data_IF_933376759069
#
_entry.id   IF_933376759069
#
_cell.length_a   1.000
_cell.length_b   1.000
_cell.length_c   1.000
_cell.angle_alpha   90.00
_cell.angle_beta   90.00
_cell.angle_gamma   90.00
#
_symmetry.space_group_name_H-M   'P 1'
#
loop_
_entity.id
_entity.type
_entity.pdbx_description
1 polymer ?
#
# COMPACT_ATOMS: atom_id res chain seq x y z
N UNK A 1 19.89 18.35 2.90
CA UNK A 1 19.15 17.07 3.78
C UNK A 1 19.96 15.84 2.94
N UNK A 2 20.17 14.78 3.52
CA UNK A 2 20.90 13.80 2.91
C UNK A 2 19.76 13.08 2.13
N UNK A 3 19.43 12.88 0.55
CA UNK A 3 18.61 11.89 0.54
C UNK A 3 19.36 10.31 0.67
N UNK A 4 19.04 10.07 1.77
CA UNK A 4 18.83 8.43 2.67
C UNK A 4 18.09 7.44 0.85
N UNK A 5 18.89 7.52 -0.05
CA UNK A 5 18.37 6.11 -0.82
C UNK A 5 18.36 5.02 0.42
N UNK A 6 17.20 4.28 0.17
CA UNK A 6 17.39 3.41 0.41
C UNK A 6 18.43 2.44 -0.37
N UNK A 7 19.71 1.81 0.45
CA UNK A 7 20.48 1.04 -0.02
C UNK A 7 20.06 -0.19 -0.38
N UNK A 8 20.21 -0.37 -2.03
CA UNK A 8 20.10 -1.69 -2.48
C UNK A 8 19.10 -1.74 -3.53
N UNK A 9 18.45 -0.26 -4.32
CA UNK A 9 17.92 -0.64 -5.45
C UNK A 9 18.18 -0.34 -6.79
N UNK A 10 19.04 -0.66 -7.03
CA UNK A 10 19.76 -0.84 -8.74
C UNK A 10 19.30 -2.20 -9.25
N UNK A 11 18.57 -2.92 -8.31
CA UNK A 11 18.23 -4.50 -9.67
C UNK A 11 16.50 -4.18 -9.54
N UNK A 12 16.06 -3.25 -9.32
CA UNK A 12 14.57 -3.32 -9.17
C UNK A 12 14.25 -3.88 -11.15
N UNK A 13 12.85 -4.15 -11.18
CA UNK A 13 12.48 -4.35 -12.48
C UNK A 13 10.88 -3.91 -12.48
N UNK A 14 10.23 -3.75 -13.65
CA UNK A 14 8.97 -3.15 -13.40
C UNK A 14 8.14 -4.83 -13.28
N UNK A 15 7.07 -4.69 -12.92
CA UNK A 15 5.83 -5.94 -12.67
C UNK A 15 4.54 -5.54 -13.04
N UNK A 16 3.94 -5.86 -13.30
CA UNK A 16 2.22 -5.68 -14.10
C UNK A 16 1.81 -7.19 -13.31
N UNK A 17 0.67 -7.23 -12.55
CA UNK A 17 -0.08 -7.95 -11.76
C UNK A 17 -1.82 -8.11 -12.65
N UNK A 18 -2.56 -8.97 -13.01
CA UNK A 18 -3.49 -8.75 -13.43
C UNK A 18 -4.94 -9.36 -12.47
N UNK A 19 -5.52 -8.77 -12.81
CA UNK A 19 -6.31 -9.36 -11.48
C UNK A 19 -7.37 -10.70 -11.63
N UNK A 20 -7.51 -10.65 -13.09
CA UNK A 20 -8.02 -11.78 -13.83
C UNK A 20 -7.15 -13.32 -13.80
N UNK A 21 -5.54 -13.09 -13.66
CA UNK A 21 -5.04 -14.16 -13.54
C UNK A 21 -4.61 -14.31 -11.65
N UNK A 22 -4.93 -13.50 -10.90
CA UNK A 22 -4.66 -13.84 -9.41
C UNK A 22 -5.11 -14.65 -9.25
N UNK A 23 -4.05 -15.56 -8.62
CA UNK A 23 -4.15 -16.58 -7.80
C UNK A 23 -4.78 -16.54 -6.23
N UNK A 24 -5.46 -17.07 -5.37
CA UNK A 24 -5.41 -16.87 -3.99
C UNK A 24 -4.87 -18.42 -3.55
N UNK A 25 -4.27 -18.24 -2.62
CA UNK A 25 -3.93 -19.57 -1.69
C UNK A 25 -3.88 -19.60 -0.27
N UNK A 26 -3.41 -19.89 0.49
CA UNK A 26 -3.77 -20.06 2.15
C UNK A 26 -2.25 -20.14 2.04
N UNK A 27 -1.68 -19.63 3.34
CA UNK A 27 -0.46 -18.57 3.71
C UNK A 27 -0.50 -18.94 5.39
N UNK A 28 -0.43 -17.67 5.98
CA UNK A 28 0.11 -17.41 7.38
C UNK A 28 -0.78 -18.09 8.27
N UNK A 29 -2.42 -17.72 7.83
CA UNK A 29 -3.50 -17.97 8.34
C UNK A 29 -4.70 -18.94 7.95
N UNK A 30 -4.80 -19.36 8.48
CA UNK A 30 -6.37 -20.49 7.37
C UNK A 30 -7.12 -20.05 7.60
N UNK A 31 -7.49 -18.91 8.21
CA UNK A 31 -8.79 -18.13 8.02
C UNK A 31 -8.59 -17.16 6.58
N UNK A 32 -7.26 -16.91 6.19
CA UNK A 32 -6.99 -16.12 5.08
C UNK A 32 -6.58 -16.70 3.90
N UNK A 33 -7.10 -15.79 2.77
CA UNK A 33 -5.94 -16.65 1.34
C UNK A 33 -5.45 -15.28 0.93
N UNK A 34 -4.06 -15.48 -0.09
CA UNK A 34 -3.41 -14.59 -0.20
C UNK A 34 -2.90 -14.85 -2.05
N UNK A 35 -3.13 -13.61 -2.11
CA UNK A 35 -2.52 -13.25 -3.55
C UNK A 35 -1.62 -12.72 -3.51
N UNK A 36 -0.63 -12.55 -4.08
CA UNK A 36 1.01 -12.20 -4.48
C UNK A 36 1.01 -10.95 -5.50
N UNK A 37 1.30 -9.81 -5.54
CA UNK A 37 1.62 -8.42 -6.76
C UNK A 37 2.62 -8.91 -7.36
N UNK A 38 3.94 -9.90 -7.30
CA UNK A 38 5.36 -10.04 -7.30
C UNK A 38 5.92 -8.53 -6.95
N UNK A 39 5.87 -8.15 -6.09
CA UNK A 39 6.79 -6.75 -5.74
C UNK A 39 8.09 -7.52 -4.54
N UNK A 40 8.08 -8.54 -4.09
CA UNK A 40 9.33 -9.21 -3.88
C UNK A 40 9.98 -9.84 -4.81
N UNK A 41 9.72 -9.92 -5.57
CA UNK A 41 10.97 -10.01 -6.70
C UNK A 41 11.09 -9.15 -7.54
N UNK A 42 9.98 -8.06 -7.81
CA UNK A 42 10.60 -7.03 -8.57
C UNK A 42 11.56 -5.85 -8.16
N UNK A 43 11.16 -6.27 -6.78
CA UNK A 43 11.99 -5.25 -5.77
C UNK A 43 13.16 -5.98 -5.42
N UNK A 44 13.72 -6.97 -5.47
CA UNK A 44 15.04 -8.03 -4.87
C UNK A 44 14.89 -8.13 -3.05
N UNK A 45 13.80 -8.40 -3.05
CA UNK A 45 13.39 -8.58 -1.39
C UNK A 45 13.20 -7.34 -0.59
N UNK A 46 13.22 -5.90 -1.35
CA UNK A 46 13.07 -4.41 -0.76
C UNK A 46 11.27 -4.38 0.20
N UNK A 47 10.18 -5.37 -0.99
CA UNK A 47 8.65 -4.96 -0.79
C UNK A 47 8.40 -6.17 -0.90
N UNK A 48 7.02 -6.15 -0.20
CA UNK A 48 6.31 -7.39 -1.09
C UNK A 48 4.86 -6.56 -1.15
N UNK A 49 4.07 -6.89 -2.12
CA UNK A 49 2.71 -6.53 -1.97
C UNK A 49 1.93 -7.73 -2.52
N UNK A 50 0.28 -7.58 -1.07
CA UNK A 50 -0.02 -9.02 -1.24
C UNK A 50 -1.86 -8.80 -1.34
N UNK A 51 -2.64 -8.67 -1.87
CA UNK A 51 -4.02 -8.91 -1.55
C UNK A 51 -4.98 -10.36 -0.55
N UNK A 52 -4.96 -9.96 0.19
CA UNK A 52 -5.70 -10.66 1.42
C UNK A 52 -7.18 -10.59 1.42
N UNK A 53 -8.15 -11.90 1.63
CA UNK A 53 -9.23 -12.17 1.79
C UNK A 53 -9.55 -13.27 2.61
N UNK A 54 -10.75 -12.98 3.18
CA UNK A 54 -11.26 -14.16 4.21
C UNK A 54 -11.42 -15.55 3.13
N UNK A 55 -11.05 -16.66 3.90
CA UNK A 55 -11.17 -17.88 3.39
C UNK A 55 -12.47 -18.29 3.75
N UNK A 56 -13.50 -18.25 2.71
CA UNK A 56 -14.76 -18.97 2.83
C UNK A 56 -15.00 -20.06 3.49
N UNK A 57 -13.54 -21.28 2.95
CA UNK A 57 -13.73 -22.39 2.98
C UNK A 57 -13.08 -23.08 4.71
N UNK A 58 -13.22 -21.95 5.36
CA UNK A 58 -12.42 -22.41 7.05
C UNK A 58 -13.53 -21.72 7.72
N UNK A 59 -14.32 -22.70 8.60
CA UNK A 59 -14.79 -22.44 9.64
C UNK A 59 -14.07 -21.98 10.81
N UNK A 60 -13.99 -20.74 11.32
CA UNK A 60 -13.46 -20.99 13.42
C UNK A 60 -13.87 -22.05 14.00
N UNK A 61 -13.23 -22.90 14.83
CA UNK A 61 -14.09 -23.59 15.64
C UNK A 61 -14.53 -23.19 16.99
N UNK A 62 -14.00 -21.93 17.26
CA UNK A 62 -15.01 -21.05 18.27
C UNK A 62 -14.62 -19.11 17.75
N UNK A 63 -15.62 -18.38 18.69
CA UNK A 63 -15.62 -17.13 18.37
C UNK A 63 -14.42 -16.49 18.65
N UNK A 64 -13.43 -16.88 19.45
CA UNK A 64 -12.27 -16.36 19.49
C UNK A 64 -11.18 -16.69 18.73
N UNK A 65 -11.07 -17.19 17.72
CA UNK A 65 -10.46 -17.29 16.66
C UNK A 65 -10.53 -16.31 15.58
N UNK A 66 -11.18 -15.53 15.79
CA UNK A 66 -11.44 -14.27 14.86
C UNK A 66 -11.23 -13.00 14.91
N UNK A 67 -9.86 -13.14 15.90
CA UNK A 67 -8.66 -11.74 16.23
C UNK A 67 -7.42 -12.63 16.16
N UNK A 68 -6.83 -10.99 15.51
CA UNK A 68 -5.38 -11.73 15.23
C UNK A 68 -4.27 -11.97 16.62
N UNK A 69 -4.81 -11.62 17.75
CA UNK A 69 -4.48 -11.29 19.21
C UNK A 69 -3.08 -9.81 18.95
N UNK A 70 -2.26 -9.70 20.37
CA UNK A 70 -1.62 -8.35 20.22
C UNK A 70 -0.55 -8.76 19.69
N UNK A 71 0.12 -8.29 18.53
CA UNK A 71 0.91 -8.41 17.63
C UNK A 71 2.06 -7.04 17.12
N UNK A 72 2.93 -7.34 16.80
CA UNK A 72 3.79 -6.35 16.23
C UNK A 72 4.88 -6.32 14.85
N UNK A 73 4.69 -5.78 13.95
CA UNK A 73 5.87 -6.09 12.74
C UNK A 73 6.87 -5.29 12.57
N UNK A 74 8.00 -6.18 12.61
CA UNK A 74 9.40 -5.27 12.08
C UNK A 74 9.61 -3.98 10.82
N UNK A 75 8.19 -4.08 10.11
CA UNK A 75 8.71 -3.86 9.16
C UNK A 75 8.94 -2.01 8.61
N UNK A 76 9.67 -1.54 7.89
CA UNK A 76 9.92 -0.07 7.97
C UNK A 76 8.94 0.34 7.64
N UNK A 77 7.91 0.01 6.85
CA UNK A 77 6.45 0.44 6.16
C UNK A 77 5.66 -1.01 5.73
N UNK A 78 4.45 -0.69 5.87
CA UNK A 78 2.87 -1.18 5.64
C UNK A 78 2.25 -0.17 5.71
N UNK A 79 1.61 -0.28 4.87
CA UNK A 79 0.55 0.29 4.24
C UNK A 79 -0.79 -0.76 3.95
N UNK A 80 -1.85 -0.39 4.04
CA UNK A 80 -3.40 -1.04 3.60
C UNK A 80 -4.21 -0.21 3.18
N UNK A 81 -5.21 -1.10 2.20
CA UNK A 81 -6.11 -0.27 1.24
C UNK A 81 -7.33 -1.09 1.65
N UNK A 82 -8.14 -0.85 2.07
CA UNK A 82 -9.23 -2.03 2.07
C UNK A 82 -10.41 -1.87 1.14
N UNK A 83 -10.16 -2.93 0.56
CA UNK A 83 -11.14 -3.09 -0.99
C UNK A 83 -12.23 -3.74 -1.01
N UNK A 84 -12.62 -4.39 0.48
CA UNK A 84 -13.88 -4.88 0.51
C UNK A 84 -14.15 -5.34 1.89
N UNK A 85 -15.66 -5.14 2.63
CA UNK A 85 -15.76 -4.93 3.68
C UNK A 85 -15.26 -4.16 4.46
N UNK A 86 -15.31 -5.01 5.94
CA UNK A 86 -14.58 -4.03 7.17
C UNK A 86 -13.55 -4.49 8.36
N UNK A 87 -12.83 -4.16 8.92
CA UNK A 87 -11.67 -4.26 9.51
C UNK A 87 -12.15 -3.42 11.15
N UNK A 88 -11.75 -4.13 11.81
CA UNK A 88 -11.66 -3.61 13.46
C UNK A 88 -10.58 -3.29 13.97
N UNK A 89 -10.18 -2.83 14.33
CA UNK A 89 -8.14 -2.73 14.77
C UNK A 89 -7.94 -1.58 16.12
N UNK A 90 -7.36 -2.49 16.80
CA UNK A 90 -7.13 -2.34 17.92
C UNK A 90 -5.47 -1.41 18.23
N UNK A 91 -4.91 -0.32 18.31
CA UNK A 91 -3.85 0.08 18.60
C UNK A 91 -3.16 0.53 19.53
N UNK A 92 -2.22 -0.33 20.56
CA UNK A 92 -1.67 0.45 21.50
C UNK A 92 -1.19 1.98 21.88
N UNK A 93 -2.13 2.47 22.92
CA UNK A 93 -2.15 3.71 23.30
C UNK A 93 -2.49 4.79 22.12
N UNK A 94 -3.25 4.19 21.22
CA UNK A 94 -3.86 5.57 20.33
C UNK A 94 -5.87 4.78 20.36
N UNK A 95 -6.34 3.42 20.57
CA UNK A 95 -7.75 3.27 20.87
C UNK A 95 -8.02 2.32 19.54
N UNK A 96 -9.30 2.11 19.23
CA UNK A 96 -9.98 1.59 18.45
C UNK A 96 -10.40 2.11 17.06
N UNK A 97 -10.33 1.29 16.00
CA UNK A 97 -10.40 2.06 14.41
C UNK A 97 -11.16 1.20 13.73
N UNK A 98 -12.17 0.92 13.36
CA UNK A 98 -12.92 0.54 11.82
C UNK A 98 -12.73 1.46 10.67
N UNK A 99 -11.94 0.42 9.56
CA UNK A 99 -11.51 0.44 8.59
C UNK A 99 -13.04 0.00 7.50
N UNK A 100 -12.91 0.84 6.54
CA UNK A 100 -13.99 0.25 5.08
C UNK A 100 -13.70 0.36 3.96
N UNK A 101 -14.46 -0.50 2.63
CA UNK A 101 -13.77 -0.28 1.22
C UNK A 101 -13.61 0.80 1.12
N UNK A 102 -12.78 1.48 0.70
CA UNK A 102 -12.17 2.56 0.58
C UNK A 102 -11.14 3.09 1.09
N UNK A 103 -11.30 2.88 2.49
CA UNK A 103 -10.32 3.57 3.73
C UNK A 103 -9.12 2.65 3.67
N UNK A 104 -8.06 3.45 4.24
CA UNK A 104 -6.62 3.32 4.48
C UNK A 104 -6.07 3.40 5.88
N UNK A 105 -5.17 2.63 5.99
CA UNK A 105 -5.00 2.80 6.97
C UNK A 105 -3.02 2.95 7.32
N UNK A 106 -2.20 2.99 7.22
CA UNK A 106 -1.09 2.36 7.87
C UNK A 106 -0.03 2.60 9.36
N UNK A 107 -0.10 1.70 9.95
CA UNK A 107 0.93 1.66 11.20
C UNK A 107 1.90 1.27 11.29
N UNK A 108 2.61 2.33 12.15
CA UNK A 108 4.47 2.42 12.68
C UNK A 108 4.97 0.80 12.84
N UNK A 109 5.73 0.90 12.14
CA UNK A 109 7.10 -0.32 12.64
C UNK A 109 7.04 -0.47 14.55
N UNK A 110 6.73 -1.75 14.93
CA UNK A 110 7.32 -1.58 16.40
C UNK A 110 5.63 -1.10 17.60
N UNK A 111 4.86 -0.90 16.44
CA UNK A 111 3.35 -0.07 17.14
C UNK A 111 2.59 -1.74 17.61
N UNK A 112 2.47 -1.81 18.86
CA UNK A 112 1.37 -3.23 18.87
C UNK A 112 0.17 -2.64 18.56
N UNK A 113 -0.63 -3.76 17.81
CA UNK A 113 -2.48 -3.39 17.63
C UNK A 113 -2.51 -5.00 17.26
N UNK A 114 -3.72 -4.78 17.18
CA UNK A 114 -4.44 -6.47 16.91
C UNK A 114 -5.86 -5.83 15.90
N UNK A 115 -6.17 -6.29 15.04
CA UNK A 115 -7.25 -7.22 13.98
C UNK A 115 -8.56 -7.53 14.92
N UNK A 116 -9.36 -6.88 15.06
CA UNK A 116 -10.23 -7.62 16.46
C UNK A 116 -11.69 -8.35 15.68
N UNK A 117 -11.83 -7.77 14.19
CA UNK A 117 -12.74 -8.09 13.66
C UNK A 117 -12.46 -7.98 12.17
N UNK A 118 -13.04 -8.62 11.21
CA UNK A 118 -13.52 -8.75 10.00
C UNK A 118 -14.61 -9.18 9.83
N UNK A 119 -15.18 -8.70 8.25
CA UNK A 119 -16.70 -9.28 7.94
C UNK A 119 -16.45 -10.71 7.05
N UNK A 120 -17.21 -10.91 6.54
CA UNK A 120 -16.87 -12.16 5.36
C UNK A 120 -16.79 -12.09 4.15
N UNK A 121 -16.94 -10.38 3.91
CA UNK A 121 -16.45 -10.17 2.78
C UNK A 121 -15.42 -9.59 2.24
N UNK A 122 -14.45 -9.42 3.93
CA UNK A 122 -13.51 -8.50 3.64
C UNK A 122 -12.28 -8.73 2.95
N UNK A 123 -11.79 -7.62 1.80
CA UNK A 123 -10.36 -8.19 1.50
C UNK A 123 -9.55 -6.86 1.67
N UNK A 124 -8.28 -6.69 1.85
CA UNK A 124 -7.79 -5.69 1.87
C UNK A 124 -6.19 -5.88 0.96
N UNK A 125 -5.75 -4.75 0.48
CA UNK A 125 -4.05 -4.84 -0.17
C UNK A 125 -3.92 -4.25 0.79
N UNK A 126 -2.07 -5.02 1.14
CA UNK A 126 -0.79 -4.14 1.29
C UNK A 126 0.40 -4.07 1.01
N UNK A 127 0.90 -3.33 1.29
CA UNK A 127 2.59 -2.98 0.85
C UNK A 127 3.32 -2.88 2.36
N UNK A 128 3.69 -3.84 2.44
CA UNK A 128 5.40 -3.85 3.17
C UNK A 128 6.29 -3.87 2.70
N UNK A 129 7.30 -3.28 3.57
CA UNK A 129 9.22 -3.45 3.17
C UNK A 129 9.71 -3.74 4.64
N UNK A 130 10.63 -4.34 4.94
CA UNK A 130 11.56 -5.27 3.74
C UNK A 130 10.33 -6.46 3.95
N UNK A 131 10.59 -7.23 2.41
CA UNK A 131 9.39 -8.54 2.45
C UNK A 131 9.04 -9.51 3.20
N UNK A 132 10.38 -9.46 3.89
CA UNK A 132 11.09 -10.53 4.78
C UNK A 132 11.28 -10.14 6.28
N UNK A 133 10.39 -9.47 7.09
CA UNK A 133 10.24 -8.77 8.19
C UNK A 133 9.53 -9.74 9.04
N UNK A 134 10.18 -9.94 10.27
CA UNK A 134 9.47 -10.31 11.75
C UNK A 134 8.31 -10.14 12.24
N UNK A 135 7.34 -10.82 12.41
CA UNK A 135 6.50 -10.47 13.57
C UNK A 135 6.53 -11.30 14.70
N UNK A 136 6.32 -10.25 16.14
CA UNK A 136 6.29 -10.47 17.38
C UNK A 136 4.94 -10.60 17.47
N UNK A 137 4.56 -12.24 18.04
CA UNK A 137 3.16 -11.82 18.91
C UNK A 137 3.24 -11.86 20.20
N UNK A 138 2.40 -10.88 20.95
CA UNK A 138 2.71 -10.66 22.34
C UNK A 138 1.62 -11.62 23.39
N UNK A 139 0.58 -10.73 22.74
CA UNK A 139 -0.61 -11.96 23.30
C UNK A 139 -1.39 -12.78 22.15
N UNK A 140 -1.25 -13.86 22.54
CA UNK A 140 -1.96 -14.92 21.42
C UNK A 140 -3.68 -14.43 20.94
N UNK A 141 -4.08 -14.85 19.94
CA UNK A 141 -5.57 -14.63 19.65
C UNK A 141 -6.54 -15.68 20.72
N UNK A 142 -7.61 -15.28 21.22
CA UNK A 142 -8.16 -14.99 22.30
C UNK A 142 -7.91 -14.90 23.79
N UNK A 143 -6.81 -13.70 23.55
CA UNK A 143 -6.60 -12.78 24.57
C UNK A 143 -6.40 -13.31 25.88
N UNK A 144 -5.38 -12.81 26.62
CA UNK A 144 -4.48 -12.57 28.02
C UNK A 144 -4.09 -11.72 28.52
N UNK A 145 -4.03 -11.19 29.67
CA UNK A 145 -3.19 -10.08 30.18
C UNK A 145 -1.96 -10.33 29.76
N UNK A 146 -1.06 -8.68 28.92
CA UNK A 146 -0.19 -8.74 28.99
C UNK A 146 0.71 -8.75 29.84
N UNK A 147 2.07 -10.30 30.46
CA UNK A 147 2.59 -10.10 31.24
C UNK A 147 3.34 -9.31 31.41
N UNK A 148 3.85 -8.57 33.23
CA UNK A 148 4.88 -7.88 33.40
C UNK A 148 6.03 -7.74 32.41
N UNK A 149 6.61 -8.95 32.44
CA UNK A 149 7.80 -9.34 31.50
C UNK A 149 7.47 -8.44 30.00
N UNK A 150 6.25 -8.64 29.20
CA UNK A 150 6.35 -8.12 28.22
C UNK A 150 6.13 -6.75 27.91
N UNK A 151 5.53 -5.89 29.16
CA UNK A 151 5.12 -4.73 29.82
C UNK A 151 6.45 -4.27 29.58
N UNK A 152 7.40 -4.55 30.08
CA UNK A 152 8.84 -3.97 30.59
C UNK A 152 9.42 -3.78 29.04
N UNK A 153 9.50 -5.50 28.42
CA UNK A 153 10.37 -5.44 27.12
C UNK A 153 9.53 -4.45 26.34
N UNK A 154 8.32 -4.44 25.94
CA UNK A 154 7.73 -3.14 25.44
C UNK A 154 8.17 -2.02 25.64
N UNK A 155 7.82 -1.67 26.76
CA UNK A 155 8.25 -0.14 27.34
C UNK A 155 10.13 -0.06 26.45
N UNK A 156 10.60 -0.67 26.71
CA UNK A 156 12.07 -0.65 26.47
C UNK A 156 11.87 -0.78 24.80
N UNK A 157 11.19 -1.43 23.88
CA UNK A 157 11.18 -1.31 22.38
C UNK A 157 10.59 -0.38 21.81
N UNK A 158 9.75 0.77 22.67
CA UNK A 158 9.22 1.75 22.11
C UNK A 158 10.35 3.01 22.39
N UNK A 159 11.58 2.74 22.66
CA UNK A 159 12.82 3.79 22.34
C UNK A 159 13.65 2.96 21.36
N UNK A 160 13.45 1.79 21.00
CA UNK A 160 13.89 1.00 19.22
C UNK A 160 13.64 1.07 17.74
N UNK A 161 13.17 2.19 18.15
CA UNK A 161 12.41 2.40 16.35
C UNK A 161 13.55 2.52 15.79
N UNK A 162 13.73 1.97 14.47
CA UNK A 162 14.27 1.50 13.00
C UNK A 162 15.22 3.57 13.21
N UNK A 163 16.40 3.56 13.23
CA UNK A 163 17.04 4.95 12.90
C UNK A 163 16.52 5.53 11.90
N UNK A 164 15.99 6.50 11.51
CA UNK A 164 15.33 7.25 10.66
C UNK A 164 13.91 7.50 10.17
N UNK A 165 13.39 6.25 11.52
CA UNK A 165 11.78 5.88 11.24
C UNK A 165 11.32 6.33 12.77
N UNK A 166 12.03 7.01 13.25
CA UNK A 166 11.44 7.14 14.54
C UNK A 166 10.08 8.19 14.56
N UNK A 167 10.16 8.90 13.70
CA UNK A 167 8.99 9.88 13.41
C UNK A 167 7.57 9.75 12.95
N UNK A 168 7.79 8.09 12.57
CA UNK A 168 6.36 7.73 12.19
C UNK A 168 5.26 7.76 13.06
N UNK A 169 4.06 7.81 12.59
CA UNK A 169 2.82 8.25 13.18
C UNK A 169 1.48 7.04 12.64
N UNK A 170 0.36 6.10 13.31
CA UNK A 170 -0.37 5.99 12.78
C UNK A 170 -1.20 6.84 11.73
N UNK A 171 -1.58 6.41 10.54
CA UNK A 171 -2.48 6.74 9.85
C UNK A 171 -3.52 6.26 9.55
N UNK A 172 -5.25 6.73 9.36
CA UNK A 172 -6.47 5.99 9.16
C UNK A 172 -6.58 7.29 7.72
N UNK A 173 -7.16 7.00 7.25
CA UNK A 173 -7.95 8.21 6.39
C UNK A 173 -9.22 7.35 5.44
N UNK A 174 -10.65 8.18 6.08
CA UNK A 174 -11.75 7.62 5.81
C UNK A 174 -12.44 7.79 4.11
N UNK A 175 -12.79 7.33 3.25
CA UNK A 175 -13.44 7.56 2.13
C UNK A 175 -14.41 8.92 2.28
N UNK A 176 -15.31 8.94 3.52
CA UNK A 176 -16.47 10.11 3.55
C UNK A 176 -15.99 11.22 3.64
N UNK A 177 -14.65 11.16 4.64
CA UNK A 177 -14.04 12.72 4.28
C UNK A 177 -12.50 13.17 3.53
N UNK A 178 -12.48 12.09 2.34
CA UNK A 178 -11.49 12.25 1.50
C UNK A 178 -11.77 13.18 0.16
N UNK A 179 -11.45 14.09 0.08
CA UNK A 179 -11.38 15.52 -0.66
C UNK A 179 -10.05 15.34 -1.70
N UNK A 180 -10.81 15.42 -3.28
CA UNK A 180 -9.67 15.94 -3.93
C UNK A 180 -9.84 17.10 -4.72
N UNK A 181 -8.41 17.60 -5.07
CA UNK A 181 -8.11 18.62 -5.68
C UNK A 181 -7.51 18.72 -6.84
N UNK A 182 -6.69 19.84 -7.17
CA UNK A 182 -5.55 19.64 -8.28
C UNK A 182 -4.56 19.59 -7.83
N UNK A 183 -3.61 19.06 -8.87
CA UNK A 183 -2.09 18.54 -8.11
C UNK A 183 -0.78 18.57 -9.72
N UNK A 184 -0.29 17.87 -9.92
CA UNK A 184 1.12 17.54 -10.97
C UNK A 184 0.04 18.16 -11.89
N UNK A 185 -0.80 17.35 -12.50
CA UNK A 185 -1.59 17.41 -13.65
C UNK A 185 -3.01 17.77 -13.90
N UNK A 186 -3.43 18.94 -14.92
CA UNK A 186 -4.16 19.52 -15.17
C UNK A 186 -5.57 18.63 -14.71
N UNK A 187 -5.46 17.26 -16.01
CA UNK A 187 -6.46 16.39 -15.93
C UNK A 187 -6.82 15.51 -15.19
N UNK A 188 -6.47 15.71 -14.23
CA UNK A 188 -6.23 14.66 -12.60
C UNK A 188 -6.70 15.37 -11.74
N UNK A 189 -7.39 14.72 -10.87
CA UNK A 189 -7.57 15.05 -9.19
C UNK A 189 -7.11 14.31 -7.98
N UNK A 190 -6.54 14.76 -7.33
CA UNK A 190 -5.71 14.03 -6.30
C UNK A 190 -6.54 13.49 -5.12
N UNK A 191 -6.29 13.02 -3.96
CA UNK A 191 -6.77 12.65 -2.76
C UNK A 191 -5.55 12.12 -1.77
N UNK A 192 -5.00 13.35 -1.38
CA UNK A 192 -3.39 12.63 0.08
C UNK A 192 -4.38 11.63 1.17
N UNK A 193 -3.54 10.58 1.15
CA UNK A 193 -3.41 9.43 1.92
C UNK A 193 -2.59 9.78 3.07
N UNK A 194 -2.44 10.60 3.82
CA UNK A 194 -1.81 11.10 4.77
C UNK A 194 -0.12 10.47 5.33
N UNK A 195 0.28 9.46 3.94
CA UNK A 195 1.34 8.94 4.30
C UNK A 195 2.78 10.25 4.52
N UNK A 196 2.49 11.04 3.14
CA UNK A 196 3.50 12.01 4.18
C UNK A 196 4.00 12.67 4.90
N UNK A 197 3.35 12.80 6.12
CA UNK A 197 2.93 13.03 7.29
C UNK A 197 3.11 11.91 8.39
N UNK A 198 2.55 10.99 7.89
CA UNK A 198 2.46 9.27 8.62
C UNK A 198 4.34 8.63 8.65
N UNK A 199 4.92 8.91 7.52
CA UNK A 199 6.03 8.44 7.50
C UNK A 199 6.99 9.74 7.42
N UNK A 200 7.02 10.68 7.91
CA UNK A 200 8.00 11.82 7.89
C UNK A 200 8.22 11.90 6.71
N UNK A 201 7.54 12.22 5.56
CA UNK A 201 8.18 12.06 4.50
C UNK A 201 8.67 11.07 3.38
N UNK A 202 8.66 9.62 3.89
CA UNK A 202 9.28 8.54 3.44
C UNK A 202 8.65 8.21 2.53
N UNK A 203 7.10 8.33 2.67
CA UNK A 203 6.03 7.88 1.32
C UNK A 203 5.45 8.69 1.41
N UNK A 204 4.67 8.62 0.20
CA UNK A 204 3.46 9.60 -0.17
C UNK A 204 2.20 8.18 -0.67
N UNK A 205 1.18 8.88 -0.13
CA UNK A 205 -0.14 7.98 -1.31
C UNK A 205 -1.21 8.81 -1.42
N UNK A 206 -1.76 8.76 -2.38
CA UNK A 206 -3.00 9.34 -3.04
C UNK A 206 -3.57 8.79 -3.62
N UNK A 207 -4.92 8.91 -3.97
CA UNK A 207 -5.90 8.55 -4.73
C UNK A 207 -5.95 9.51 -6.23
N UNK A 208 -6.00 8.98 -7.39
CA UNK A 208 -6.09 9.89 -8.59
C UNK A 208 -6.93 9.75 -9.41
N UNK A 209 -8.07 10.37 -9.92
CA UNK A 209 -9.22 10.21 -10.84
C UNK A 209 -9.51 11.50 -11.59
N UNK A 210 -10.02 11.00 -12.82
CA UNK A 210 -9.79 12.31 -13.93
C UNK A 210 -10.32 13.18 -13.50
N UNK A 211 -10.25 14.62 -13.77
CA UNK A 211 -10.60 16.12 -13.66
C UNK A 211 -11.78 16.17 -15.17
N UNK A 212 -13.16 15.16 -14.90
CA UNK A 212 -13.73 16.05 -15.88
C UNK A 212 -14.29 17.03 -16.78
N UNK A 213 -13.58 18.28 -16.21
CA UNK A 213 -13.81 19.69 -16.87
C UNK A 213 -12.48 20.01 -17.39
N UNK A 214 -11.52 19.15 -17.49
CA UNK A 214 -10.23 19.37 -18.15
C UNK A 214 -9.63 18.39 -19.29
N UNK A 215 -10.25 16.60 -18.47
CA UNK A 215 -9.78 15.73 -19.25
C UNK A 215 -9.92 15.78 -20.63
N UNK A 216 -9.11 15.22 -21.40
CA UNK A 216 -9.84 14.93 -22.94
C UNK A 216 -8.67 13.83 -23.57
N UNK A 217 -9.56 13.22 -24.05
CA UNK A 217 -9.75 11.40 -25.31
C UNK A 217 -8.23 10.83 -25.26
N UNK A 218 -7.82 12.17 -25.83
CA UNK A 218 -6.37 12.10 -26.60
C UNK A 218 -4.88 12.39 -25.43
N UNK A 219 -5.03 12.88 -24.11
CA UNK A 219 -4.48 13.11 -23.20
C UNK A 219 -3.33 11.80 -23.15
N UNK A 220 -2.05 12.46 -23.08
CA UNK A 220 -0.54 11.61 -22.55
C UNK A 220 0.17 12.30 -22.10
N UNK A 221 0.68 11.70 -20.43
CA UNK A 221 1.99 11.73 -20.17
C UNK A 221 3.13 12.48 -20.54
N UNK A 222 3.06 11.70 -22.27
CA UNK A 222 4.54 11.80 -22.73
C UNK A 222 5.32 10.91 -21.98
N UNK A 223 6.65 10.63 -22.42
CA UNK A 223 7.80 9.73 -22.34
C UNK A 223 8.00 10.40 -21.25
N UNK A 224 8.26 10.22 -19.77
CA UNK A 224 9.19 10.95 -18.34
C UNK A 224 9.53 9.86 -17.76
N UNK A 225 9.93 9.74 -16.38
CA UNK A 225 10.68 9.26 -14.99
C UNK A 225 10.71 10.00 -14.40
N UNK A 226 10.70 9.12 -13.04
CA UNK A 226 11.09 9.65 -11.85
C UNK A 226 11.89 9.72 -11.20
N UNK A 227 12.11 10.06 -10.09
CA UNK A 227 13.34 9.83 -9.42
C UNK A 227 13.13 9.13 -7.83
N UNK A 228 11.49 8.89 -7.81
CA UNK A 228 11.12 7.51 -6.77
C UNK A 228 12.07 6.42 -6.72
N UNK A 229 12.22 6.16 -5.67
CA UNK A 229 12.55 4.66 -5.03
C UNK A 229 11.90 3.27 -5.01
N UNK A 230 10.73 3.89 -5.20
CA UNK A 230 9.34 3.27 -5.03
C UNK A 230 8.09 4.03 -6.19
N UNK A 231 7.73 2.74 -6.66
CA UNK A 231 6.69 3.66 -7.59
C UNK A 231 5.29 2.44 -7.57
N UNK A 232 4.21 2.16 -6.85
CA UNK A 232 3.28 1.36 -7.00
C UNK A 232 2.23 2.01 -7.25
N UNK A 233 1.12 0.89 -8.26
CA UNK A 233 -0.41 1.63 -8.81
C UNK A 233 -1.18 0.34 -8.38
N UNK A 234 -2.44 0.46 -8.30
CA UNK A 234 -3.52 -0.13 -7.86
C UNK A 234 -4.59 0.89 -8.88
N UNK A 235 -5.10 0.23 -10.10
CA UNK A 235 -6.13 0.47 -10.87
C UNK A 235 -7.47 0.06 -10.16
N UNK A 236 -8.24 1.05 -9.41
CA UNK A 236 -9.30 1.02 -9.01
C UNK A 236 -10.37 1.23 -9.76
N UNK A 237 -10.15 1.90 -10.58
CA UNK A 237 -11.55 1.86 -11.92
C UNK A 237 -10.98 1.56 -13.17
N UNK A 238 -12.10 1.76 -14.14
CA UNK A 238 -11.48 2.15 -15.79
C UNK A 238 -10.46 1.06 -16.24
N UNK A 239 -9.53 1.76 -17.14
CA UNK A 239 -8.55 1.25 -17.43
C UNK A 239 -7.31 2.53 -17.83
N UNK A 240 -6.20 1.71 -17.85
CA UNK A 240 -5.18 2.73 -18.12
C UNK A 240 -4.17 1.79 -19.14
N UNK A 241 -3.75 2.44 -20.33
CA UNK A 241 -2.56 2.24 -21.39
C UNK A 241 -1.25 2.60 -21.15
N UNK A 242 -0.28 1.97 -20.84
CA UNK A 242 1.18 1.78 -20.50
C UNK A 242 2.12 1.71 -21.80
N UNK A 243 3.15 2.43 -21.92
CA UNK A 243 4.54 1.95 -22.65
C UNK A 243 5.77 2.28 -21.46
N UNK A 244 6.08 1.32 -21.18
CA UNK A 244 7.38 0.75 -19.82
C UNK A 244 8.57 0.34 -21.05
N UNK A 245 9.79 1.32 -20.76
CA UNK A 245 10.90 0.62 -21.18
C UNK A 245 11.23 -0.36 -21.05
N UNK A 246 11.94 -1.16 -21.61
CA UNK A 246 12.05 -2.86 -21.56
C UNK A 246 11.18 -3.59 -21.17
N UNK A 247 10.16 -3.09 -21.51
CA UNK A 247 8.55 -4.48 -21.24
C UNK A 247 8.36 -3.81 -23.10
N UNK A 248 8.07 -5.39 -23.78
CA UNK A 248 7.66 -4.81 -25.16
C UNK A 248 6.23 -4.99 -25.27
N UNK A 249 5.58 -4.17 -26.14
CA UNK A 249 4.27 -3.82 -26.54
C UNK A 249 3.66 -2.98 -25.29
N UNK A 250 2.81 -2.19 -26.14
CA UNK A 250 1.77 -1.41 -24.91
C UNK A 250 1.06 -2.35 -23.70
N UNK A 251 0.91 -2.12 -22.81
CA UNK A 251 0.62 -2.53 -21.84
C UNK A 251 -0.73 -2.11 -21.11
N UNK A 252 -2.22 -2.52 -21.20
CA UNK A 252 -3.40 -1.99 -20.65
C UNK A 252 -3.51 -2.86 -19.18
N UNK A 253 -3.72 -1.78 -18.30
CA UNK A 253 -4.29 -2.24 -16.81
C UNK A 253 -5.29 -1.48 -16.35
N UNK A 254 -6.60 -2.71 -15.95
CA UNK A 254 -7.86 -2.42 -15.61
C UNK A 254 -8.24 -2.23 -13.81
N UNK A 255 -9.71 -1.94 -13.57
CA UNK A 255 -9.69 -1.91 -12.39
C UNK A 255 -9.81 -3.61 -12.20
N UNK A 256 -8.58 -3.61 -10.66
CA UNK A 256 -8.27 -4.53 -10.36
C UNK A 256 -6.55 -5.07 -10.34
N UNK A 257 -6.30 -4.67 -11.74
CA UNK A 257 -4.61 -4.85 -11.68
C UNK A 257 -3.72 -3.68 -11.12
N UNK A 258 -2.35 -4.14 -11.15
CA UNK A 258 -1.35 -3.46 -10.30
C UNK A 258 -0.49 -3.36 -11.21
N UNK A 259 0.70 -2.48 -10.90
CA UNK A 259 1.87 -2.17 -11.77
C UNK A 259 2.70 -1.59 -10.64
N UNK A 260 4.07 -1.83 -10.95
CA UNK A 260 5.70 -1.33 -10.12
C UNK A 260 6.24 -0.87 -10.95
N UNK A 261 6.72 0.49 -10.74
CA UNK A 261 7.77 1.28 -11.78
C UNK A 261 9.02 0.90 -11.07
N UNK A 262 10.10 1.21 -11.16
CA UNK A 262 11.45 1.15 -10.79
C UNK A 262 12.00 2.69 -11.11
N UNK A 263 13.21 2.56 -10.10
CA UNK A 263 13.51 4.26 -10.28
C UNK A 263 13.79 4.06 -11.34
N UNK A 264 13.68 5.62 -11.89
CA UNK A 264 13.80 6.16 -13.19
C UNK A 264 13.88 5.30 -13.97
N UNK A 265 12.80 4.22 -14.37
CA UNK A 265 12.20 3.49 -16.04
C UNK A 265 11.78 4.93 -16.51
N UNK A 266 11.84 5.11 -18.06
CA UNK A 266 11.26 5.54 -18.42
C UNK A 266 9.74 4.64 -19.22
N UNK A 267 8.58 5.59 -18.27
CA UNK A 267 7.45 5.42 -19.04
C UNK A 267 6.39 6.28 -19.99
N UNK A 268 5.32 6.09 -20.23
CA UNK A 268 4.27 6.90 -20.36
C UNK A 268 2.89 6.33 -20.07
N UNK A 269 2.00 7.11 -19.81
CA UNK A 269 0.45 6.83 -19.86
C UNK A 269 -0.38 7.28 -20.92
N UNK A 270 -0.33 6.31 -21.81
CA UNK A 270 -0.80 7.02 -23.45
C UNK A 270 -1.95 7.23 -23.37
N UNK A 271 -3.15 6.70 -22.78
CA UNK A 271 -4.67 6.83 -22.63
C UNK A 271 -5.11 6.51 -21.19
N UNK A 272 -5.96 7.12 -21.12
CA UNK A 272 -6.96 6.27 -19.79
C UNK A 272 -8.04 6.49 -20.09
N UNK A 273 -9.22 5.58 -19.31
CA UNK A 273 -10.48 5.63 -19.88
C UNK A 273 -11.20 6.48 -18.66
N UNK A 274 -12.71 7.21 -19.27
CA UNK A 274 -13.27 8.56 -18.33
C UNK A 274 -13.45 8.16 -17.16
N UNK A 275 -13.56 6.81 -16.56
CA UNK A 275 -14.14 6.55 -15.47
C UNK A 275 -12.62 5.46 -14.26
N UNK A 276 -11.49 6.06 -15.38
CA UNK A 276 -10.32 5.77 -14.41
C UNK A 276 -9.93 6.25 -13.22
N UNK A 277 -9.68 5.98 -11.86
CA UNK A 277 -9.41 5.51 -10.80
C UNK A 277 -8.34 4.95 -10.51
N UNK A 278 -7.00 5.61 -9.52
CA UNK A 278 -6.13 4.64 -9.44
C UNK A 278 -5.76 5.18 -8.39
N UNK A 279 -4.64 3.89 -7.44
CA UNK A 279 -4.14 4.43 -5.87
C UNK A 279 -2.76 4.49 -6.66
N UNK A 280 -1.62 5.32 -6.08
CA UNK A 280 -0.33 5.75 -5.92
C UNK A 280 0.34 5.53 -4.76
N UNK A 281 1.32 4.53 -4.39
CA UNK A 281 2.09 4.79 -3.23
C UNK A 281 3.11 4.97 -3.63
N UNK A 282 4.23 6.06 -3.52
CA UNK A 282 5.42 6.08 -3.82
C UNK A 282 6.31 6.77 -2.72
N UNK A 283 7.91 6.48 -2.92
CA UNK A 283 8.44 7.00 -1.74
C UNK A 283 10.05 7.27 -2.41
N UNK A 284 10.51 8.72 -2.37
CA UNK A 284 10.33 9.31 -1.09
C UNK A 284 9.48 10.62 -1.49
N UNK A 285 8.60 11.15 -0.32
CA UNK A 285 7.27 11.46 -1.28
C UNK A 285 7.71 13.17 -2.09
N UNK A 286 9.16 13.61 -1.82
CA UNK A 286 9.79 14.82 -2.91
C UNK A 286 10.53 13.66 -3.86
N UNK A 287 10.31 14.20 -5.06
CA UNK A 287 10.93 13.59 -5.91
C UNK A 287 10.93 14.49 -7.46
N UNK A 288 11.54 14.50 -7.90
CA UNK A 288 11.75 14.56 -9.21
C UNK A 288 11.00 14.25 -10.48
N UNK A 289 10.17 15.00 -11.74
CA UNK A 289 10.05 14.22 -12.62
C UNK A 289 10.30 14.86 -13.69
N UNK A 290 11.25 13.65 -14.23
CA UNK A 290 11.96 14.29 -16.21
C UNK A 290 11.51 14.08 -16.99
N UNK A 291 10.73 15.32 -17.73
CA UNK A 291 10.03 15.20 -18.93
C UNK A 291 10.60 14.75 -20.19
N UNK A 292 11.03 14.28 -20.84
CA UNK A 292 11.55 13.92 -22.03
C UNK A 292 10.75 13.96 -23.42
N UNK A 293 9.21 13.98 -23.31
CA UNK A 293 8.24 14.25 -23.67
C UNK A 293 7.15 15.27 -23.40
N UNK A 294 7.01 15.60 -24.07
CA UNK A 294 5.48 16.84 -23.83
C UNK A 294 4.45 16.09 -23.77
N UNK A 295 4.07 16.22 -22.72
CA UNK A 295 2.61 15.75 -22.08
C UNK A 295 1.49 16.88 -22.72
N UNK A 296 0.53 16.38 -23.13
CA UNK A 296 -0.65 16.23 -24.34
C UNK A 296 -2.38 16.27 -23.41
N UNK A 297 -2.68 17.45 -22.53
CA UNK A 297 -3.65 17.24 -21.87
C UNK A 297 -5.11 17.16 -22.97
#
# INVERSE_FOLDING_TARGET
>A
MSNQRLNGWNKQKPVLTYANNRKFETGLRKATLYADLGLAEATGGQFHGEIIKVNPDYSAPDEENQTTGMHRHHYDFKFNYVLAGEIDIVIDGEGEATCRAGDTYFIPSGVLHNETRVTEDFQVMQIYGPAKAQTDTVVQAGGGEVSDEWADKLSKMKEQRLTGWNKQKSSFTNTKDRKYGPGLRNAVLYADLGLTEATGGNFHGELQKLNPEKHTDQGTTGMHRHDYDFQFNFVQAGEIDLVIDGIDDKKTCRAGDTFFLPHKILHNETRVSDDFQNLEVYGPSKSNTVQLEPEID
#
